data_IF_271409338089
#
_entry.id   IF_271409338089
#
_cell.length_a   1.000
_cell.length_b   1.000
_cell.length_c   1.000
_cell.angle_alpha   90.00
_cell.angle_beta   90.00
_cell.angle_gamma   90.00
#
_symmetry.space_group_name_H-M   'P 1'
#
loop_
_entity.id
_entity.type
_entity.pdbx_description
1 polymer ?
#
# COMPACT_ATOMS: atom_id res chain seq x y z
N UNK A 1 -17.82 -9.69 1.14
CA UNK A 1 -17.29 -10.14 2.22
C UNK A 1 -15.40 -9.46 2.18
N UNK A 2 -15.04 -8.58 3.05
CA UNK A 2 -13.37 -8.74 2.16
C UNK A 2 -12.76 -9.42 3.26
N UNK A 3 -11.62 -9.88 2.25
CA UNK A 3 -10.73 -11.04 2.49
C UNK A 3 -9.23 -10.01 2.14
N UNK A 4 -8.43 -10.65 2.97
CA UNK A 4 -6.91 -10.09 2.90
C UNK A 4 -5.81 -11.61 2.83
N UNK A 5 -5.01 -10.87 1.84
CA UNK A 5 -4.17 -12.12 1.21
C UNK A 5 -2.88 -11.16 1.04
N UNK A 6 -2.02 -12.19 2.03
CA UNK A 6 -0.20 -11.82 1.99
C UNK A 6 0.56 -12.77 0.67
N UNK A 7 0.17 -12.82 -0.08
CA UNK A 7 1.03 -13.14 -1.07
C UNK A 7 0.19 -13.04 -2.69
N UNK A 8 0.61 -13.02 -3.70
CA UNK A 8 -0.13 -12.98 -4.63
C UNK A 8 -0.55 -14.08 -5.63
N UNK A 9 -0.40 -15.18 -4.70
CA UNK A 9 -0.73 -16.77 -5.82
C UNK A 9 -1.98 -16.44 -6.29
N UNK A 10 -2.84 -15.66 -5.69
CA UNK A 10 -4.32 -15.83 -6.30
C UNK A 10 -4.50 -14.44 -7.09
N UNK A 11 -3.57 -13.77 -6.92
CA UNK A 11 -4.03 -13.01 -7.43
C UNK A 11 -3.37 -12.63 -9.45
N UNK A 12 -4.20 -12.12 -10.13
CA UNK A 12 -4.27 -11.94 -11.54
C UNK A 12 -4.76 -10.40 -12.08
N UNK A 13 -3.87 -10.04 -13.15
CA UNK A 13 -4.16 -9.01 -13.47
C UNK A 13 -6.41 -8.29 -13.72
N UNK A 14 -6.55 -9.58 -14.20
CA UNK A 14 -8.14 -9.02 -14.43
C UNK A 14 -8.78 -8.73 -13.18
N UNK A 15 -8.04 -8.83 -11.91
CA UNK A 15 -9.03 -8.41 -10.63
C UNK A 15 -8.43 -7.54 -10.22
N UNK A 16 -7.47 -6.24 -10.99
CA UNK A 16 -7.00 -5.37 -10.49
C UNK A 16 -7.70 -4.08 -11.56
N UNK A 17 -8.41 -3.15 -11.50
CA UNK A 17 -8.51 -1.97 -12.02
C UNK A 17 -8.97 -0.84 -11.16
N UNK A 18 -8.96 0.16 -11.43
CA UNK A 18 -9.35 1.81 -11.05
C UNK A 18 -8.14 2.06 -9.85
N UNK A 19 -7.23 1.76 -9.82
CA UNK A 19 -6.25 2.23 -9.13
C UNK A 19 -5.46 2.89 -9.92
N UNK A 20 -4.23 4.05 -8.59
CA UNK A 20 -3.50 4.79 -9.27
C UNK A 20 -3.95 5.89 -9.83
N UNK A 21 -5.12 6.61 -9.09
CA UNK A 21 -6.05 7.78 -9.16
C UNK A 21 -5.36 8.63 -9.21
N UNK A 22 -5.22 9.61 -9.83
CA UNK A 22 -4.24 10.72 -10.41
C UNK A 22 -3.35 11.07 -10.66
N UNK A 23 -2.51 9.29 -11.13
CA UNK A 23 -0.98 9.17 -11.50
C UNK A 23 -0.69 9.61 -13.05
N UNK A 24 -0.13 10.22 -13.40
CA UNK A 24 -0.04 10.94 -14.83
C UNK A 24 0.22 10.16 -15.76
N UNK A 25 0.75 8.85 -15.38
CA UNK A 25 0.93 7.20 -16.12
C UNK A 25 0.84 6.42 -15.21
N UNK A 26 -0.50 5.82 -15.02
CA UNK A 26 -0.47 4.30 -13.92
C UNK A 26 0.40 3.29 -14.20
N UNK A 27 1.09 2.66 -13.86
CA UNK A 27 1.50 0.93 -13.88
C UNK A 27 0.70 0.26 -14.24
N UNK A 28 0.62 -0.68 -15.40
CA UNK A 28 -0.50 -1.64 -15.36
C UNK A 28 -0.52 -2.78 -14.22
N UNK A 29 -2.02 -3.36 -14.52
CA UNK A 29 -1.88 -4.52 -13.20
C UNK A 29 -0.93 -5.34 -12.72
N UNK A 30 -0.33 -5.75 -14.17
CA UNK A 30 0.98 -6.48 -13.76
C UNK A 30 2.57 -6.01 -13.34
N UNK A 31 2.76 -4.51 -13.77
CA UNK A 31 3.50 -3.76 -12.95
C UNK A 31 3.10 -3.97 -11.55
N UNK A 32 1.96 -3.68 -10.67
CA UNK A 32 1.78 -3.81 -9.71
C UNK A 32 1.55 -4.93 -9.42
N UNK A 33 1.21 -6.36 -9.51
CA UNK A 33 1.56 -7.23 -8.97
C UNK A 33 3.00 -7.85 -8.47
N UNK A 34 3.60 -7.36 -10.05
CA UNK A 34 5.24 -7.30 -10.02
C UNK A 34 6.10 -6.56 -8.57
N UNK A 35 5.98 -4.97 -8.21
CA UNK A 35 6.23 -4.67 -7.20
C UNK A 35 5.45 -5.20 -6.35
N UNK A 36 4.53 -5.38 -6.00
CA UNK A 36 3.75 -6.29 -5.19
C UNK A 36 4.56 -7.37 -4.63
N UNK A 37 5.06 -8.17 -4.93
CA UNK A 37 5.67 -9.56 -4.77
C UNK A 37 7.34 -9.03 -4.88
N UNK A 38 7.35 -8.07 -5.47
CA UNK A 38 9.12 -7.46 -4.87
C UNK A 38 9.09 -6.52 -3.93
N UNK A 39 8.29 -6.71 -2.65
CA UNK A 39 8.23 -6.12 -1.65
C UNK A 39 8.55 -6.94 -0.27
N UNK A 40 9.39 -6.32 0.86
CA UNK A 40 9.34 -7.34 1.99
C UNK A 40 8.07 -8.00 2.53
N UNK A 41 7.29 -7.20 2.66
CA UNK A 41 5.56 -7.78 3.08
C UNK A 41 5.11 -6.76 1.88
N UNK A 42 3.40 -7.53 1.62
CA UNK A 42 2.52 -7.26 0.53
C UNK A 42 1.24 -7.56 1.41
N UNK A 43 0.35 -6.88 1.33
CA UNK A 43 -1.18 -7.57 1.54
C UNK A 43 -2.35 -7.18 0.42
N UNK A 44 -3.15 -7.88 0.26
CA UNK A 44 -4.23 -7.55 -0.63
C UNK A 44 -5.58 -7.84 -0.09
N UNK A 45 -6.28 -6.23 0.04
CA UNK A 45 -7.94 -6.50 0.10
C UNK A 45 -8.60 -6.52 -1.16
N UNK A 46 -9.21 -8.14 -0.78
CA UNK A 46 -10.15 -8.53 -2.13
C UNK A 46 -11.49 -8.64 -1.55
N UNK A 47 -12.71 -8.50 -2.64
CA UNK A 47 -14.23 -8.82 -2.59
C UNK A 47 -14.52 -8.88 -4.01
N UNK A 48 -15.21 -10.03 -3.65
CA UNK A 48 -16.41 -10.64 -4.99
C UNK A 48 -15.20 -10.69 -6.12
N UNK A 49 -14.04 -11.49 -6.10
CA UNK A 49 -13.33 -11.55 -6.86
C UNK A 49 -12.35 -10.61 -7.87
N UNK A 50 -12.57 -9.60 -7.25
CA UNK A 50 -11.85 -8.15 -7.35
C UNK A 50 -10.49 -7.53 -6.37
N UNK A 51 -9.77 -7.19 -6.46
CA UNK A 51 -8.65 -6.29 -6.18
C UNK A 51 -9.16 -4.78 -5.36
N UNK A 52 -9.38 -5.00 -4.28
CA UNK A 52 -10.60 -3.48 -3.73
C UNK A 52 -9.08 -2.55 -2.72
N UNK A 53 -8.07 -3.05 -2.58
CA UNK A 53 -6.87 -2.12 -1.96
C UNK A 53 -5.72 -2.82 -1.68
N UNK A 54 -4.59 -2.47 -1.72
CA UNK A 54 -3.56 -3.19 -1.13
C UNK A 54 -2.73 -2.16 -0.18
N UNK A 55 -1.51 -3.00 -0.18
CA UNK A 55 -0.65 -1.99 0.75
C UNK A 55 0.62 -3.16 0.76
N UNK A 56 1.51 -2.12 0.79
CA UNK A 56 3.35 -3.08 0.90
C UNK A 56 4.10 -2.02 1.86
N UNK A 57 5.11 -3.29 1.56
CA UNK A 57 6.58 -2.49 2.49
C UNK A 57 7.57 -2.76 2.21
N UNK A 58 8.57 -1.98 1.69
CA UNK A 58 10.05 -2.46 1.61
C UNK A 58 10.79 -2.02 2.90
N UNK A 59 11.65 -3.24 2.92
CA UNK A 59 12.79 -3.34 4.52
C UNK A 59 14.14 -4.18 4.36
N UNK A 60 14.86 -3.84 5.28
CA UNK A 60 15.93 -4.12 5.05
C UNK A 60 15.88 -5.90 5.51
N UNK A 61 14.69 -6.37 6.61
CA UNK A 61 14.45 -7.10 7.40
C UNK A 61 14.75 -7.30 9.04
N UNK A 62 15.58 -6.27 9.22
CA UNK A 62 15.89 -6.03 10.83
C UNK A 62 15.78 -5.08 11.71
N UNK A 63 15.49 -3.61 10.93
CA UNK A 63 15.24 -2.87 11.90
C UNK A 63 14.47 -1.65 11.18
N UNK A 64 14.21 -1.51 9.68
CA UNK A 64 13.93 -0.28 9.13
C UNK A 64 12.56 -1.11 8.15
N UNK A 65 11.59 -0.26 8.01
CA UNK A 65 10.55 -0.34 6.94
C UNK A 65 9.98 0.91 6.66
N UNK A 66 9.58 1.01 4.48
CA UNK A 66 9.01 2.35 4.46
C UNK A 66 7.90 1.77 3.85
N UNK A 67 6.55 2.28 4.44
CA UNK A 67 5.31 1.83 3.08
C UNK A 67 5.07 2.69 1.87
N UNK A 68 5.50 2.21 0.96
CA UNK A 68 5.72 3.37 -0.56
C UNK A 68 3.78 3.65 -1.03
N UNK A 69 3.35 2.30 -1.25
CA UNK A 69 2.07 2.45 -1.75
C UNK A 69 1.06 2.03 -0.65
N UNK A 70 -0.32 2.81 -0.57
CA UNK A 70 -1.39 2.03 0.23
C UNK A 70 -2.33 2.62 -0.77
N UNK A 71 -3.76 1.93 -1.40
CA UNK A 71 -4.65 2.73 -2.33
C UNK A 71 -5.76 1.53 -1.70
N UNK A 72 -6.72 2.38 -2.11
CA UNK A 72 -8.22 1.60 -1.32
C UNK A 72 -8.98 1.64 -3.08
N UNK A 73 -9.46 1.30 -3.62
CA UNK A 73 -10.42 1.46 -4.67
C UNK A 73 -11.78 2.57 -4.56
N UNK A 74 -11.61 3.36 -5.48
CA UNK A 74 -12.34 4.82 -5.11
C UNK A 74 -14.04 4.08 -4.36
N UNK A 75 -14.37 3.18 -4.75
CA UNK A 75 -15.99 2.43 -4.47
C UNK A 75 -15.83 2.01 -3.33
N UNK A 76 -14.83 1.47 -2.65
CA UNK A 76 -14.59 0.99 -1.33
C UNK A 76 -14.30 1.49 -0.41
N UNK A 77 -13.98 3.12 -0.64
CA UNK A 77 -13.61 4.00 0.34
C UNK A 77 -14.40 4.51 1.86
N UNK A 78 -13.95 4.72 2.86
CA UNK A 78 -14.46 4.90 3.93
C UNK A 78 -15.35 4.22 4.40
N UNK A 79 -15.00 2.75 4.20
CA UNK A 79 -15.30 1.90 5.02
C UNK A 79 -14.36 1.10 5.26
N UNK A 80 -13.52 1.68 6.02
CA UNK A 80 -12.59 1.05 6.99
C UNK A 80 -11.04 0.56 6.59
N UNK A 81 -11.56 -0.33 5.50
CA UNK A 81 -10.19 -0.98 4.50
C UNK A 81 -8.81 -0.49 4.36
N UNK A 82 -8.49 1.16 4.30
CA UNK A 82 -7.28 1.35 4.81
C UNK A 82 -6.80 1.35 5.59
N UNK A 83 -7.49 1.77 6.70
CA UNK A 83 -7.25 1.64 8.56
C UNK A 83 -6.95 -0.17 8.50
N UNK A 84 -7.72 -1.04 7.91
CA UNK A 84 -7.36 -2.59 8.38
C UNK A 84 -6.30 -3.18 7.91
N UNK A 85 -5.68 -2.30 6.29
CA UNK A 85 -4.44 -2.56 5.64
C UNK A 85 -3.53 -2.01 6.80
N UNK A 86 -3.43 -0.76 6.73
CA UNK A 86 -2.32 -0.69 7.73
C UNK A 86 -2.27 -1.20 9.10
N UNK A 87 -3.19 -1.71 9.81
CA UNK A 87 -2.67 -1.80 11.28
C UNK A 87 -2.46 -3.61 10.63
N UNK A 88 -3.04 -3.87 9.54
CA UNK A 88 -1.99 -5.34 9.75
C UNK A 88 -1.11 -5.46 9.03
N UNK A 89 -0.53 -4.44 8.26
CA UNK A 89 0.99 -4.19 7.87
C UNK A 89 1.47 -3.81 9.04
N UNK A 90 1.73 -3.24 9.67
CA UNK A 90 2.28 -3.03 11.25
C UNK A 90 2.19 -3.96 11.74
N UNK A 91 1.49 -4.52 12.30
CA UNK A 91 1.67 -6.00 12.74
C UNK A 91 2.41 -6.63 12.27
N UNK A 92 2.74 -7.11 10.89
CA UNK A 92 3.47 -7.51 9.97
C UNK A 92 5.24 -7.39 10.19
N UNK A 93 5.34 -6.22 10.38
CA UNK A 93 6.43 -5.47 10.77
C UNK A 93 6.67 -4.68 12.31
N UNK A 94 6.30 -5.75 13.31
CA UNK A 94 6.05 -5.10 14.83
C UNK A 94 7.43 -5.01 15.54
N UNK A 95 8.68 -5.81 15.00
CA UNK A 95 9.11 -6.39 15.45
C UNK A 95 10.76 -4.58 15.00
N UNK A 96 9.97 -4.25 14.12
CA UNK A 96 11.33 -3.46 13.55
C UNK A 96 11.27 -2.15 14.38
N UNK A 97 12.11 -1.35 14.76
CA UNK A 97 12.83 -0.17 14.74
C UNK A 97 11.65 1.05 14.47
N UNK A 98 11.81 0.93 13.24
CA UNK A 98 11.04 2.39 12.50
C UNK A 98 10.13 1.93 11.33
N UNK A 99 9.05 2.05 11.18
CA UNK A 99 7.74 2.23 10.00
C UNK A 99 7.69 3.61 9.48
N UNK A 100 8.11 3.76 8.32
CA UNK A 100 8.20 4.86 7.77
C UNK A 100 7.30 4.93 6.15
N UNK A 101 6.42 6.31 6.45
CA UNK A 101 5.83 6.61 5.16
C UNK A 101 5.79 7.89 4.58
N UNK A 102 5.39 8.52 3.62
CA UNK A 102 5.00 9.85 2.80
C UNK A 102 3.39 10.05 2.79
N UNK A 103 3.10 11.21 2.62
CA UNK A 103 1.97 11.17 2.77
C UNK A 103 1.88 13.31 2.43
N UNK A 104 0.46 13.32 1.90
CA UNK A 104 0.30 14.68 2.14
C UNK A 104 -0.58 15.74 3.57
N UNK A 105 -0.39 16.59 3.68
CA UNK A 105 -0.67 17.65 4.77
C UNK A 105 -1.46 16.79 5.57
N UNK A 106 -2.47 16.87 4.66
CA UNK A 106 -4.24 16.71 5.07
C UNK A 106 -4.31 15.28 5.38
N UNK A 107 -3.37 14.16 5.07
CA UNK A 107 -3.50 12.58 5.83
C UNK A 107 -2.53 12.53 7.28
N UNK A 108 -2.26 13.41 7.73
CA UNK A 108 -1.09 13.60 8.95
C UNK A 108 -2.62 12.94 10.16
N UNK A 109 -3.41 13.23 10.37
CA UNK A 109 -4.29 12.89 11.22
C UNK A 109 -4.91 11.80 10.95
N UNK A 110 -4.80 10.82 10.19
CA UNK A 110 -5.29 10.16 9.99
C UNK A 110 -4.48 9.06 9.88
N UNK A 111 -3.41 8.84 9.66
CA UNK A 111 -1.71 7.97 10.47
C UNK A 111 -1.67 8.20 11.88
N UNK A 112 -1.76 9.27 12.56
CA UNK A 112 -1.74 9.74 13.73
C UNK A 112 -2.94 8.65 14.67
N UNK A 113 -3.73 8.61 14.35
CA UNK A 113 -5.12 7.55 14.82
C UNK A 113 -4.14 5.92 14.54
N UNK A 114 -3.24 5.91 13.89
CA UNK A 114 -2.86 4.13 13.86
C UNK A 114 -1.59 4.35 14.48
N UNK A 115 -1.26 5.54 15.36
CA UNK A 115 0.22 5.52 15.88
C UNK A 115 1.35 6.18 14.80
N UNK A 116 1.55 6.69 13.84
CA UNK A 116 2.54 7.22 13.26
C UNK A 116 2.64 9.01 13.92
N UNK A 117 3.56 9.60 13.96
CA UNK A 117 3.91 10.88 13.89
C UNK A 117 4.25 11.30 12.57
N UNK A 118 4.50 12.41 12.77
CA UNK A 118 4.39 13.79 11.48
C UNK A 118 6.07 13.95 12.05
N UNK A 119 6.74 14.05 10.23
CA UNK A 119 7.76 14.14 10.46
C UNK A 119 8.03 14.73 9.18
N UNK A 120 9.64 15.06 8.94
CA UNK A 120 9.96 15.73 7.77
C UNK A 120 10.52 14.89 6.18
N UNK A 121 10.09 15.03 4.95
CA UNK A 121 10.66 13.74 4.18
C UNK A 121 11.36 14.61 3.22
N UNK A 122 11.87 14.17 2.38
CA UNK A 122 12.49 14.59 1.25
C UNK A 122 12.70 13.43 -0.28
N UNK A 123 12.31 13.79 -1.08
CA UNK A 123 11.88 13.21 -2.25
C UNK A 123 12.68 13.51 -3.46
N UNK A 124 12.66 12.32 -4.44
CA UNK A 124 13.51 12.19 -6.13
C UNK A 124 12.89 11.58 -6.33
N UNK A 125 12.27 11.87 -7.49
CA UNK A 125 11.10 10.89 -8.76
C UNK A 125 11.53 10.83 -9.90
N UNK A 126 12.20 9.55 -10.73
CA UNK A 126 12.24 9.65 -11.64
C UNK A 126 10.72 9.71 -12.85
N UNK A 127 10.69 10.61 -13.12
CA UNK A 127 8.97 10.66 -13.73
C UNK A 127 8.82 9.44 -15.37
N UNK A 128 10.08 9.86 -15.61
CA UNK A 128 9.94 8.87 -17.05
C UNK A 128 10.17 7.47 -17.23
N UNK A 129 10.21 6.60 -15.82
CA UNK A 129 10.24 5.19 -15.50
C UNK A 129 8.45 4.80 -15.50
N UNK A 130 7.80 5.84 -15.79
CA UNK A 130 6.41 5.18 -15.52
C UNK A 130 5.80 5.34 -17.46
N UNK A 131 6.53 6.28 -18.22
CA UNK A 131 6.16 6.65 -19.53
C UNK A 131 6.80 5.54 -20.60
#
# INVERSE_FOLDING_TARGET
MISFHYDSADIRPDMIDGFFVGWPSPPNAQTLIDVMDGSYRRIWAVADGKVVGYINAISDGVLNAFIPWLEVHPDYQEQGIGRELVERMVAELELMYAIDLMCDEELIPYYEKLGFMAATGAVRRNRTALT
#
